data_IF_419790830379
#
_entry.id   IF_419790830379
#
_cell.length_a   1.000
_cell.length_b   1.000
_cell.length_c   1.000
_cell.angle_alpha   90.00
_cell.angle_beta   90.00
_cell.angle_gamma   90.00
#
_symmetry.space_group_name_H-M   'P 1'
#
loop_
_entity.id
_entity.type
_entity.pdbx_description
1 polymer ?
#
# COMPACT_ATOMS: atom_id res chain seq x y z
N UNK A 1 -2.91 -7.27 -6.00
CA UNK A 1 -3.82 -6.45 -5.44
C UNK A 1 -3.65 -6.25 -4.31
N UNK A 2 -3.49 -4.94 -3.78
CA UNK A 2 -3.48 -4.49 -2.63
C UNK A 2 -4.73 -4.19 -1.67
N UNK A 3 -4.88 -4.64 -0.64
CA UNK A 3 -5.89 -4.48 -0.02
C UNK A 3 -5.88 -2.93 0.55
N UNK A 4 -6.55 -2.11 0.59
CA UNK A 4 -6.61 -0.83 1.08
C UNK A 4 -6.68 -0.61 2.36
N UNK A 5 -6.06 0.15 3.40
CA UNK A 5 -6.89 0.09 4.49
C UNK A 5 -6.76 1.15 5.66
N UNK A 6 -7.65 1.82 6.24
CA UNK A 6 -7.66 2.51 7.43
C UNK A 6 -7.91 4.14 6.58
N UNK A 7 -8.66 5.45 7.15
CA UNK A 7 -9.16 5.94 6.82
C UNK A 7 -8.58 7.07 5.92
N UNK A 8 -6.95 7.29 6.58
CA UNK A 8 -6.15 8.10 5.75
C UNK A 8 -5.63 7.71 4.63
N UNK A 9 -5.61 6.42 4.25
CA UNK A 9 -5.49 5.73 3.00
C UNK A 9 -6.18 6.18 1.79
N UNK A 10 -7.34 5.91 2.62
CA UNK A 10 -8.48 5.92 1.91
C UNK A 10 -9.15 7.82 1.41
N UNK A 11 -8.88 8.37 2.86
CA UNK A 11 -9.00 9.81 1.97
C UNK A 11 -7.41 10.59 1.46
N UNK A 12 -6.48 10.07 1.67
CA UNK A 12 -5.11 10.70 0.78
C UNK A 12 -5.50 9.99 -0.88
N UNK A 13 -6.07 8.55 -1.03
CA UNK A 13 -6.54 8.27 -2.67
C UNK A 13 -7.48 9.07 -2.87
N UNK A 14 -8.83 9.46 -2.52
CA UNK A 14 -10.02 10.32 -2.40
C UNK A 14 -9.35 11.65 -3.43
N UNK A 15 -8.25 12.27 -2.13
CA UNK A 15 -7.89 13.34 -2.45
C UNK A 15 -7.59 13.46 -4.35
N UNK A 16 -6.08 11.93 -3.96
CA UNK A 16 -5.37 11.84 -5.36
C UNK A 16 -6.46 11.41 -6.44
N UNK A 17 -7.59 10.80 -6.51
CA UNK A 17 -8.63 11.01 -7.42
C UNK A 17 -9.37 11.97 -7.91
N UNK A 18 -9.39 12.91 -7.29
CA UNK A 18 -10.08 14.51 -7.14
C UNK A 18 -11.29 14.32 -7.06
N UNK A 19 -11.77 13.37 -5.43
CA UNK A 19 -13.41 13.01 -5.45
C UNK A 19 -12.99 13.60 -4.25
N UNK A 20 -12.56 13.78 -3.35
CA UNK A 20 -12.52 14.82 -1.86
C UNK A 20 -11.65 15.65 -2.08
N UNK A 21 -12.01 17.13 -1.40
CA UNK A 21 -10.95 18.30 -1.64
C UNK A 21 -10.65 18.49 -0.71
N UNK A 22 -8.84 18.78 -0.92
CA UNK A 22 -7.77 18.53 0.81
C UNK A 22 -8.33 19.73 1.79
N UNK A 23 -9.03 20.62 1.24
CA UNK A 23 -9.40 21.53 2.18
C UNK A 23 -10.53 21.25 2.77
N UNK A 24 -11.03 20.72 2.47
CA UNK A 24 -12.71 20.21 3.44
C UNK A 24 -12.74 19.51 4.58
N UNK A 25 -11.09 19.33 5.12
CA UNK A 25 -11.29 18.45 6.42
C UNK A 25 -9.35 18.83 6.77
N UNK A 26 -9.58 19.03 8.22
CA UNK A 26 -7.88 19.24 8.68
C UNK A 26 -6.96 18.51 9.00
N UNK A 27 -5.82 19.29 8.10
CA UNK A 27 -4.64 18.38 8.26
C UNK A 27 -4.52 18.04 9.60
N UNK A 28 -3.87 16.43 9.40
CA UNK A 28 -3.18 15.58 10.68
C UNK A 28 -4.89 15.32 11.59
N UNK A 29 -6.31 15.43 11.11
CA UNK A 29 -7.40 15.03 11.80
C UNK A 29 -7.72 13.67 12.49
N UNK A 30 -6.17 12.49 12.22
CA UNK A 30 -6.48 11.48 13.32
C UNK A 30 -5.31 11.60 14.44
N UNK A 31 -4.72 12.70 14.81
CA UNK A 31 -4.12 12.88 15.83
C UNK A 31 -5.54 13.50 17.13
N UNK A 32 -6.27 14.22 17.02
CA UNK A 32 -7.47 15.12 17.20
C UNK A 32 -8.81 14.73 16.68
N UNK A 33 -9.88 14.52 17.53
CA UNK A 33 -10.88 14.18 17.60
C UNK A 33 -11.75 15.19 16.63
N UNK A 34 -11.18 16.67 17.74
CA UNK A 34 -11.76 18.04 17.60
C UNK A 34 -11.82 18.44 15.82
N UNK A 35 -10.77 17.94 15.22
CA UNK A 35 -10.77 18.36 13.74
C UNK A 35 -11.74 18.22 12.88
N UNK A 36 -11.95 18.50 12.10
CA UNK A 36 -12.76 18.49 10.68
C UNK A 36 -12.37 16.93 10.38
N UNK A 37 -13.22 15.80 10.33
CA UNK A 37 -12.68 14.81 9.60
C UNK A 37 -13.09 14.80 7.71
N UNK A 38 -11.98 13.65 7.11
CA UNK A 38 -12.70 13.92 5.77
C UNK A 38 -13.78 13.01 5.87
N UNK A 39 -15.06 13.10 5.09
CA UNK A 39 -16.08 12.45 4.77
C UNK A 39 -15.51 11.87 2.83
N UNK A 40 -16.11 10.60 3.02
CA UNK A 40 -15.49 9.59 2.02
C UNK A 40 -16.77 9.20 1.39
N UNK A 41 -17.37 9.54 0.38
CA UNK A 41 -18.75 8.60 -0.04
C UNK A 41 -18.25 7.90 -1.05
N UNK A 42 -18.94 6.86 -0.58
CA UNK A 42 -19.17 5.46 -1.35
C UNK A 42 -17.74 5.03 -1.33
N UNK A 43 -17.36 4.35 -0.02
CA UNK A 43 -15.89 4.00 -0.12
C UNK A 43 -15.55 2.28 -1.02
N UNK A 44 -16.72 1.80 -1.31
CA UNK A 44 -17.12 0.53 -1.81
C UNK A 44 -16.63 0.58 -3.29
N UNK A 45 -16.28 2.09 -3.47
CA UNK A 45 -15.95 1.84 -5.45
C UNK A 45 -14.84 1.56 -5.35
N UNK A 46 -13.65 1.25 -4.49
CA UNK A 46 -12.84 1.11 -4.86
C UNK A 46 -12.93 -0.41 -5.22
N UNK A 47 -13.37 -1.11 -4.79
CA UNK A 47 -13.70 -2.74 -4.62
C UNK A 47 -14.65 -3.16 -5.81
N UNK A 48 -15.71 -2.44 -6.30
CA UNK A 48 -16.80 -2.94 -7.44
C UNK A 48 -17.07 -1.69 -8.53
N UNK A 49 -15.98 -1.08 -8.99
CA UNK A 49 -15.57 -0.37 -9.87
C UNK A 49 -14.66 -1.23 -10.56
N UNK A 50 -14.56 -1.59 -12.17
CA UNK A 50 -13.81 -2.10 -12.89
C UNK A 50 -12.46 -1.04 -13.10
N UNK A 51 -11.48 -1.30 -12.53
CA UNK A 51 -9.63 -0.72 -12.56
C UNK A 51 -9.82 -0.12 -11.11
N UNK A 52 -10.65 0.52 -10.78
CA UNK A 52 -10.53 1.28 -8.76
C UNK A 52 -9.81 0.53 -8.22
N UNK A 53 -9.99 -0.73 -8.03
CA UNK A 53 -9.08 -1.35 -7.44
C UNK A 53 -7.21 -1.27 -7.78
N UNK A 54 -7.15 -1.69 -9.04
CA UNK A 54 -5.49 -1.75 -9.45
C UNK A 54 -5.30 -0.29 -9.51
N UNK A 55 -5.88 0.57 -9.84
CA UNK A 55 -5.38 2.24 -9.69
C UNK A 55 -5.73 1.98 -7.60
N UNK A 56 -5.89 2.28 -7.36
CA UNK A 56 -5.83 2.37 -5.71
C UNK A 56 -4.17 1.51 -5.61
N UNK A 57 -4.31 0.55 -5.78
CA UNK A 57 -2.92 -0.44 -5.45
C UNK A 57 -1.43 -0.08 -5.90
N UNK A 58 -1.93 0.97 -7.66
CA UNK A 58 -0.87 1.53 -8.49
C UNK A 58 -0.57 2.96 -7.31
N UNK A 59 -1.32 3.67 -6.88
CA UNK A 59 -1.07 4.72 -6.16
C UNK A 59 -1.24 4.63 -4.91
N UNK A 60 -0.93 3.48 -3.84
CA UNK A 60 -0.33 3.15 -2.74
C UNK A 60 1.20 2.58 -3.30
N UNK A 61 1.48 2.07 -4.13
CA UNK A 61 2.86 1.53 -4.28
C UNK A 61 3.79 3.12 -4.72
N UNK A 62 3.34 4.09 -5.35
CA UNK A 62 3.91 5.28 -5.88
C UNK A 62 3.90 6.04 -4.48
N UNK A 63 3.08 6.55 -4.12
CA UNK A 63 2.56 7.70 -2.53
C UNK A 63 3.12 6.70 -0.77
N UNK A 64 3.56 5.14 -1.40
CA UNK A 64 4.29 4.98 -0.10
C UNK A 64 3.06 4.79 1.21
N UNK A 65 3.49 3.64 2.00
CA UNK A 65 2.53 3.29 3.66
C UNK A 65 3.69 4.01 4.37
N UNK A 66 2.98 4.64 5.42
CA UNK A 66 3.36 4.98 6.70
C UNK A 66 4.34 4.40 7.49
N UNK A 67 4.67 3.02 6.72
CA UNK A 67 5.67 2.26 7.42
C UNK A 67 6.80 2.39 6.82
N UNK A 68 6.71 2.96 5.18
CA UNK A 68 7.85 3.50 4.87
C UNK A 68 7.63 5.07 4.58
N UNK A 69 7.70 5.32 5.61
CA UNK A 69 7.48 6.99 5.81
C UNK A 69 6.91 7.96 4.58
N UNK A 70 6.35 7.26 4.15
CA UNK A 70 4.98 7.95 2.45
C UNK A 70 6.11 8.10 1.40
N UNK A 71 7.21 7.08 1.56
CA UNK A 71 8.46 7.24 -0.24
C UNK A 71 7.55 6.01 -0.58
N UNK A 72 8.07 6.10 -2.35
CA UNK A 72 7.14 4.93 -2.85
C UNK A 72 8.27 3.60 -2.65
N UNK A 73 6.85 2.78 -2.78
CA UNK A 73 7.72 1.28 -2.17
C UNK A 73 8.68 0.84 -3.21
N UNK A 74 9.03 1.37 -4.66
CA UNK A 74 10.55 1.36 -5.30
C UNK A 74 11.41 1.50 -4.70
N UNK A 75 11.51 2.50 -3.82
CA UNK A 75 12.83 2.53 -2.90
C UNK A 75 13.37 1.49 -2.21
N UNK A 76 12.56 0.59 -2.19
CA UNK A 76 13.15 -0.83 -1.42
C UNK A 76 13.72 -2.06 -2.20
N UNK A 77 13.20 -1.44 -3.76
CA UNK A 77 13.50 -2.90 -4.75
C UNK A 77 14.47 -3.09 -5.06
N UNK A 78 15.35 -3.95 -5.09
CA UNK A 78 16.47 -3.79 -5.84
C UNK A 78 16.34 -5.28 -7.03
N UNK A 79 16.46 -4.56 -8.36
CA UNK A 79 16.48 -5.06 -9.77
C UNK A 79 16.84 -6.64 -10.11
N UNK A 80 15.76 -7.26 -10.51
CA UNK A 80 16.16 -8.71 -10.52
C UNK A 80 16.41 -9.79 -8.93
N UNK A 81 16.32 -9.18 -8.19
CA UNK A 81 16.32 -9.94 -6.60
C UNK A 81 15.48 -10.40 -6.14
N UNK A 82 15.14 -11.93 -6.39
CA UNK A 82 14.04 -12.59 -5.88
C UNK A 82 14.20 -13.33 -4.32
N UNK A 83 15.70 -12.72 -3.82
CA UNK A 83 16.05 -13.21 -2.18
C UNK A 83 15.09 -12.99 -1.38
N UNK A 84 15.18 -14.05 -0.34
CA UNK A 84 14.29 -13.49 1.03
C UNK A 84 14.33 -12.41 1.12
N UNK A 85 15.34 -11.87 1.42
CA UNK A 85 15.92 -10.34 1.72
C UNK A 85 15.41 -9.08 1.42
N UNK A 86 15.51 -9.08 -0.28
CA UNK A 86 14.68 -8.31 -1.22
C UNK A 86 12.88 -8.39 -0.74
N UNK A 87 12.68 -9.80 -0.92
CA UNK A 87 11.08 -9.70 -0.57
C UNK A 87 10.65 -9.51 0.86
N UNK A 88 11.22 -9.32 2.04
CA UNK A 88 11.50 -8.72 3.30
C UNK A 88 11.12 -7.63 2.99
N UNK A 89 12.43 -6.74 2.76
CA UNK A 89 12.64 -5.41 2.39
C UNK A 89 11.16 -4.50 1.91
N UNK A 90 10.96 -5.22 0.83
CA UNK A 90 9.63 -4.41 -0.12
C UNK A 90 8.48 -5.00 0.93
N UNK A 91 8.17 -6.17 1.64
CA UNK A 91 7.35 -6.90 2.37
C UNK A 91 6.97 -5.70 3.37
N UNK A 92 7.74 -5.35 4.25
CA UNK A 92 8.24 -4.36 5.22
C UNK A 92 7.79 -3.17 4.64
N UNK A 93 8.11 -2.79 3.78
CA UNK A 93 7.98 -1.22 3.39
C UNK A 93 6.08 -1.17 2.98
N UNK A 94 5.54 -2.53 2.69
CA UNK A 94 4.14 -2.55 2.21
C UNK A 94 3.33 -2.24 3.94
N UNK A 95 4.06 -3.08 4.96
CA UNK A 95 2.95 -3.21 5.69
C UNK A 95 3.56 -3.57 7.43
N UNK A 96 5.17 -2.85 7.22
CA UNK A 96 5.72 -2.86 8.45
C UNK A 96 6.38 -4.10 9.02
N UNK A 97 6.23 -4.06 10.50
CA UNK A 97 6.81 -5.82 10.97
C UNK A 97 5.74 -5.74 11.90
N UNK A 98 5.34 -7.23 12.09
CA UNK A 98 4.22 -7.37 12.90
C UNK A 98 5.37 -7.32 14.28
N UNK A 99 4.74 -6.94 15.65
CA UNK A 99 5.73 -6.47 16.76
C UNK A 99 5.82 -8.15 17.40
N UNK A 100 4.81 -9.49 17.01
CA UNK A 100 4.71 -10.37 17.61
C UNK A 100 6.23 -11.46 17.38
N UNK A 101 5.55 -11.19 15.72
CA UNK A 101 6.35 -12.38 14.87
C UNK A 101 7.73 -11.49 14.26
N UNK A 102 8.43 -10.19 14.72
CA UNK A 102 9.08 -9.94 14.06
C UNK A 102 9.41 -10.11 12.57
N UNK A 103 8.20 -9.98 11.89
CA UNK A 103 8.14 -10.05 10.43
C UNK A 103 6.75 -9.46 9.64
N UNK A 104 7.16 -9.12 8.62
CA UNK A 104 5.81 -9.20 7.43
C UNK A 104 5.20 -9.66 7.60
N UNK A 105 3.68 -9.38 7.60
CA UNK A 105 2.75 -10.16 7.37
C UNK A 105 2.37 -11.02 6.27
N UNK A 106 2.03 -12.44 6.48
CA UNK A 106 2.07 -12.88 5.31
C UNK A 106 3.37 -12.85 4.59
N UNK A 107 4.13 -13.16 5.21
CA UNK A 107 5.86 -13.10 4.31
C UNK A 107 5.92 -14.12 3.71
N UNK A 108 5.97 -15.11 3.96
CA UNK A 108 5.90 -16.40 3.15
C UNK A 108 5.01 -17.04 2.09
N UNK A 109 4.20 -16.47 1.97
CA UNK A 109 2.71 -16.32 0.97
C UNK A 109 3.95 -15.16 -0.13
N UNK A 110 4.12 -14.50 0.07
CA UNK A 110 4.98 -13.15 -0.51
C UNK A 110 6.21 -13.78 -1.23
N UNK A 111 6.67 -14.77 -0.62
CA UNK A 111 7.80 -15.18 -1.02
C UNK A 111 7.29 -16.23 -2.17
N UNK A 112 6.47 -17.33 -1.59
CA UNK A 112 6.09 -18.21 -2.65
C UNK A 112 5.30 -18.02 -3.99
N UNK A 113 4.91 -16.82 -3.67
CA UNK A 113 4.29 -16.64 -5.27
C UNK A 113 5.89 -15.73 -5.51
N UNK A 114 6.35 -14.87 -5.15
CA UNK A 114 7.02 -14.15 -6.19
C UNK A 114 8.16 -14.89 -6.83
N UNK A 115 8.61 -16.17 -5.78
CA UNK A 115 9.43 -16.79 -6.18
C UNK A 115 8.69 -17.70 -7.46
N UNK A 116 7.47 -18.18 -7.61
CA UNK A 116 7.12 -18.80 -8.17
C UNK A 116 6.77 -18.34 -9.77
N UNK A 117 6.87 -16.66 -9.74
CA UNK A 117 6.29 -16.26 -10.54
C UNK A 117 7.74 -15.46 -11.25
N UNK A 118 8.98 -15.49 -11.06
CA UNK A 118 10.09 -15.22 -10.96
C UNK A 118 10.69 -16.14 -12.25
N UNK A 119 10.11 -17.38 -12.33
CA UNK A 119 10.48 -18.76 -12.82
C UNK A 119 9.86 -18.50 -14.15
N UNK A 120 8.86 -17.55 -14.32
CA UNK A 120 8.01 -17.37 -15.65
C UNK A 120 8.56 -15.85 -16.49
N UNK A 121 8.66 -15.29 -15.31
CA UNK A 121 8.86 -13.83 -15.98
C UNK A 121 10.20 -13.41 -15.84
N UNK A 122 11.30 -14.14 -15.51
CA UNK A 122 12.55 -13.86 -15.14
C UNK A 122 13.45 -14.98 -15.93
N UNK A 123 12.97 -15.86 -16.82
CA UNK A 123 13.59 -16.83 -17.53
C UNK A 123 14.80 -17.82 -16.84
N UNK A 124 14.40 -17.90 -15.87
CA UNK A 124 15.21 -18.61 -14.83
C UNK A 124 14.98 -20.13 -14.70
N UNK A 125 15.83 -21.02 -15.61
CA UNK A 125 15.76 -22.64 -15.26
C UNK A 125 15.56 -22.86 -14.33
#
# INVERSE_FOLDING_TARGET
MKQLTGQVNYTSYWVYRGWLDATSFDKKWWEDKTRRQPIIAAPQQIGIVPFNCIDAGGWYWTAGAASNKFITINSSIQELNVSYQAIFSVSRAINGINRKTGKPNGLEDRINHTQRISKIIMDVK
#
